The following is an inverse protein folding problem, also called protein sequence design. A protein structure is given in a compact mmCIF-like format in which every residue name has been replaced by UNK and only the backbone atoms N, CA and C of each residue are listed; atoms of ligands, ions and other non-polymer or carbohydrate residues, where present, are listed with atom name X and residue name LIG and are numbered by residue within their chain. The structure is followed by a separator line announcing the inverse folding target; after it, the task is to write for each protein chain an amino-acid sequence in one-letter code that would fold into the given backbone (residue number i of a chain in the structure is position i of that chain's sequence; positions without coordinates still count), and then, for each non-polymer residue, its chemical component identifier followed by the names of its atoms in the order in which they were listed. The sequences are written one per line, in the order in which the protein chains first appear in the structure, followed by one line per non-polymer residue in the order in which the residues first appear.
data_IF_043395406773
#
_entry.id   IF_043395406773
#
_cell.length_a   1.000
_cell.length_b   1.000
_cell.length_c   1.000
_cell.angle_alpha   90.00
_cell.angle_beta   90.00
_cell.angle_gamma   90.00
#
_symmetry.space_group_name_H-M   'P 1'
#
loop_
_entity.id
_entity.type
_entity.pdbx_description
1 polymer ?
#
# COMPACT_ATOMS: atom_id res chain seq x y z
N UNK A 1 19.91 -6.97 21.41
CA UNK A 1 19.50 -8.21 21.14
C UNK A 1 18.29 -8.18 20.45
N UNK A 2 17.82 -8.68 19.10
CA UNK A 2 16.47 -8.87 18.84
C UNK A 2 15.57 -9.09 19.63
N UNK A 3 14.17 -8.30 20.15
CA UNK A 3 13.15 -8.46 20.84
C UNK A 3 12.07 -9.86 20.11
N UNK A 4 12.22 -10.68 20.72
CA UNK A 4 11.18 -11.90 20.09
C UNK A 4 9.83 -11.55 19.72
N UNK A 5 9.01 -12.12 19.15
CA UNK A 5 8.03 -11.78 18.43
C UNK A 5 6.81 -11.77 19.81
N UNK A 6 5.65 -11.29 20.10
CA UNK A 6 5.05 -11.94 21.42
C UNK A 6 4.16 -12.59 20.94
N UNK A 7 4.20 -13.58 21.94
CA UNK A 7 3.30 -14.83 21.59
C UNK A 7 1.71 -14.56 21.25
N UNK A 8 1.26 -13.75 21.59
CA UNK A 8 -0.34 -13.54 21.44
C UNK A 8 -0.27 -12.72 20.30
N UNK A 9 0.70 -11.86 19.98
CA UNK A 9 0.64 -11.24 18.59
C UNK A 9 0.57 -12.22 17.33
N UNK A 10 2.01 -12.86 17.54
CA UNK A 10 2.27 -14.25 17.03
C UNK A 10 1.17 -15.05 16.14
N UNK A 11 -0.01 -15.45 17.17
CA UNK A 11 -1.56 -16.08 17.16
C UNK A 11 -1.86 -14.99 15.86
N UNK A 12 -1.83 -13.87 15.96
CA UNK A 12 -2.88 -12.76 14.87
C UNK A 12 -2.26 -12.99 13.51
N UNK A 13 -1.13 -13.07 13.56
CA UNK A 13 -0.25 -13.63 12.34
C UNK A 13 -0.19 -15.00 11.53
N UNK A 14 -0.79 -15.51 12.67
CA UNK A 14 -1.24 -16.80 11.72
C UNK A 14 -2.45 -16.90 11.48
N UNK A 15 -3.43 -16.12 12.12
CA UNK A 15 -4.84 -16.17 11.58
C UNK A 15 -4.86 -15.31 10.36
N UNK A 16 -3.78 -14.08 10.12
CA UNK A 16 -3.50 -13.73 8.61
C UNK A 16 -3.36 -14.56 7.74
N UNK A 17 -2.47 -15.22 8.34
CA UNK A 17 -1.60 -16.62 7.25
C UNK A 17 -2.78 -17.82 6.48
N UNK A 18 -3.50 -17.97 7.44
CA UNK A 18 -4.67 -18.92 7.40
C UNK A 18 -5.54 -18.38 6.82
N UNK A 19 -6.47 -17.23 6.97
CA UNK A 19 -7.19 -16.19 5.87
C UNK A 19 -6.83 -15.03 6.01
N UNK A 20 -6.38 -14.49 5.05
CA UNK A 20 -5.90 -12.51 5.15
C UNK A 20 -7.43 -11.95 4.58
N UNK A 21 -8.79 -13.03 4.17
CA UNK A 21 -9.86 -12.23 3.88
C UNK A 21 -10.64 -12.57 5.54
N UNK A 22 -9.98 -13.14 6.26
CA UNK A 22 -10.88 -13.36 7.56
C UNK A 22 -10.47 -12.40 8.48
N UNK A 23 -9.04 -12.45 8.53
CA UNK A 23 -8.05 -11.27 9.83
C UNK A 23 -7.01 -10.55 8.37
N UNK A 24 -7.89 -9.78 8.06
CA UNK A 24 -6.78 -8.58 7.34
C UNK A 24 -5.34 -8.34 8.01
N UNK A 25 -4.74 -7.77 6.86
CA UNK A 25 -3.21 -7.48 7.02
C UNK A 25 -3.90 -6.24 7.69
N UNK A 26 -4.35 -5.19 7.59
CA UNK A 26 -4.55 -3.83 8.25
C UNK A 26 -5.51 -3.97 9.19
N UNK A 27 -5.76 -5.38 9.98
CA UNK A 27 -6.15 -5.42 11.39
C UNK A 27 -5.02 -5.63 12.06
N UNK A 28 -4.04 -6.58 11.45
CA UNK A 28 -2.57 -7.40 11.94
C UNK A 28 -1.82 -6.41 12.46
N UNK A 29 -1.63 -5.16 11.22
CA UNK A 29 -0.80 -3.96 11.23
C UNK A 29 -0.92 -3.27 12.51
N UNK A 30 -2.63 -2.59 12.61
CA UNK A 30 -3.04 -2.28 13.51
C UNK A 30 -2.90 -2.62 15.09
N UNK A 31 -3.25 -3.78 15.25
CA UNK A 31 -2.88 -4.58 16.97
C UNK A 31 -1.32 -5.10 16.79
N UNK A 32 -0.38 -4.51 15.91
CA UNK A 32 1.20 -4.84 15.88
C UNK A 32 1.50 -3.79 17.16
N UNK A 33 0.91 -2.65 16.84
CA UNK A 33 1.45 -1.60 17.94
C UNK A 33 1.21 -1.29 19.48
N UNK A 34 0.22 -2.32 19.92
CA UNK A 34 0.45 -2.79 21.00
C UNK A 34 0.70 -3.37 21.55
N UNK A 35 2.50 -4.26 21.03
CA UNK A 35 2.52 -5.21 21.12
C UNK A 35 4.56 -4.62 20.65
N UNK A 36 4.28 -3.57 19.69
CA UNK A 36 5.69 -3.48 18.60
C UNK A 36 6.86 -3.30 19.49
N UNK A 37 8.00 -3.89 19.46
CA UNK A 37 9.26 -3.34 20.27
C UNK A 37 9.52 -1.87 19.89
N UNK A 38 10.41 -0.91 21.36
CA UNK A 38 10.49 0.43 21.15
C UNK A 38 11.43 0.53 20.04
N UNK A 39 12.39 -0.42 19.85
CA UNK A 39 13.75 -0.57 18.84
C UNK A 39 13.04 -0.36 17.33
N UNK A 40 12.17 -1.31 17.38
CA UNK A 40 11.48 -1.28 15.84
C UNK A 40 10.97 0.01 15.19
N UNK A 41 9.81 0.63 16.42
CA UNK A 41 9.42 1.39 15.97
C UNK A 41 9.89 3.03 15.94
N UNK A 42 11.30 2.90 16.76
CA UNK A 42 12.21 3.79 16.52
C UNK A 42 12.95 3.96 15.11
N UNK A 43 13.24 2.64 14.70
CA UNK A 43 13.63 2.32 13.05
C UNK A 43 13.07 2.90 12.04
N UNK A 44 11.59 2.72 11.95
CA UNK A 44 10.52 3.10 10.82
C UNK A 44 10.27 4.27 10.88
N UNK A 45 10.05 5.11 12.27
CA UNK A 45 9.84 6.70 12.36
C UNK A 45 11.33 6.91 11.56
N UNK A 46 12.33 6.43 11.65
CA UNK A 46 13.58 7.17 11.21
C UNK A 46 13.67 7.30 9.79
N UNK A 47 13.28 5.92 9.49
CA UNK A 47 13.23 5.57 7.89
C UNK A 47 12.33 6.66 7.38
N UNK A 48 10.76 7.25 7.59
CA UNK A 48 10.30 7.82 7.00
C UNK A 48 10.94 9.68 7.22
N UNK A 49 11.42 9.74 8.64
CA UNK A 49 11.80 10.82 9.12
C UNK A 49 13.20 11.85 8.32
N UNK A 50 13.94 10.41 8.18
CA UNK A 50 15.76 10.53 8.10
C UNK A 50 15.72 11.41 6.43
N UNK A 51 14.81 10.37 5.74
CA UNK A 51 14.60 9.99 4.16
C UNK A 51 14.93 11.38 3.78
N UNK A 52 15.92 12.00 2.82
CA UNK A 52 15.87 13.05 2.26
C UNK A 52 14.52 13.95 1.41
N UNK A 53 13.78 12.64 0.69
CA UNK A 53 12.45 12.79 -0.15
C UNK A 53 11.58 12.60 0.58
N UNK A 54 11.24 12.20 1.68
CA UNK A 54 10.17 11.72 2.45
C UNK A 54 9.61 12.53 3.45
N UNK A 55 10.79 12.77 4.30
CA UNK A 55 11.31 13.59 5.28
C UNK A 55 10.74 14.93 5.73
N UNK A 56 10.62 15.53 4.54
CA UNK A 56 10.36 17.11 3.96
C UNK A 56 8.83 17.01 4.36
N UNK A 57 8.30 16.16 3.32
CA UNK A 57 6.37 16.03 3.23
C UNK A 57 6.43 15.33 4.91
N UNK A 58 6.63 14.76 5.36
CA UNK A 58 6.29 13.79 6.67
C UNK A 58 6.07 15.06 7.76
N UNK A 59 7.28 15.44 7.47
CA UNK A 59 7.66 17.00 9.31
C UNK A 59 6.22 17.71 8.82
N UNK A 60 5.93 18.00 7.47
CA UNK A 60 5.17 19.21 7.34
C UNK A 60 3.69 18.34 7.12
N UNK A 61 3.47 17.23 7.64
CA UNK A 61 2.27 16.42 7.27
C UNK A 61 1.11 17.05 6.64
N UNK A 62 1.42 17.48 5.21
CA UNK A 62 0.71 17.90 4.48
C UNK A 62 -0.68 16.50 3.71
N UNK A 63 -1.69 17.15 3.92
CA UNK A 63 -2.69 16.11 3.46
C UNK A 63 -3.37 16.96 2.50
N UNK A 64 -4.36 16.52 1.17
CA UNK A 64 -4.39 17.14 0.31
C UNK A 64 -6.21 17.46 0.99
N UNK A 65 -6.99 18.70 0.71
CA UNK A 65 -7.71 18.81 0.93
C UNK A 65 -9.08 17.65 0.33
N UNK A 66 -10.05 16.91 0.63
CA UNK A 66 -10.85 16.19 0.17
C UNK A 66 -11.53 16.68 -0.92
N UNK A 67 -11.35 16.15 -2.15
CA UNK A 67 -12.26 16.27 -4.00
C UNK A 67 -13.26 15.06 -4.02
N UNK A 68 -14.30 15.43 -4.56
CA UNK A 68 -15.10 14.71 -5.46
C UNK A 68 -14.12 14.18 -7.17
N UNK A 69 -14.72 12.97 -7.11
CA UNK A 69 -13.85 12.47 -8.60
C UNK A 69 -14.60 12.79 -9.95
N UNK A 70 -15.95 13.67 -9.56
CA UNK A 70 -16.55 15.08 -10.16
C UNK A 70 -15.92 16.19 -10.61
N UNK A 71 -14.84 16.77 -9.18
CA UNK A 71 -14.00 17.40 -9.41
C UNK A 71 -12.94 17.53 -10.86
N UNK A 72 -12.51 16.05 -10.93
CA UNK A 72 -11.87 15.39 -11.79
C UNK A 72 -12.35 15.52 -13.64
N UNK A 73 -13.03 16.11 -13.85
CA UNK A 73 -14.07 16.33 -15.12
C UNK A 73 -13.36 17.17 -16.01
N UNK A 74 -12.74 17.75 -15.81
CA UNK A 74 -12.15 18.77 -16.71
C UNK A 74 -10.62 18.66 -16.60
N UNK A 75 -10.25 17.44 -16.47
CA UNK A 75 -9.11 16.54 -16.26
C UNK A 75 -8.91 16.60 -18.30
N UNK A 76 -8.29 16.73 -19.14
CA UNK A 76 -7.54 16.68 -20.02
C UNK A 76 -7.14 14.91 -20.24
N UNK A 77 -7.88 14.42 -21.26
CA UNK A 77 -7.10 13.09 -21.80
C UNK A 77 -5.75 13.50 -21.91
N UNK A 78 -5.17 12.22 -21.09
CA UNK A 78 -3.66 11.68 -20.94
C UNK A 78 -3.48 12.56 -19.51
N UNK A 79 -3.73 13.18 -19.04
CA UNK A 79 -3.61 14.15 -17.85
C UNK A 79 -3.34 12.70 -16.34
N UNK A 80 -2.82 12.58 -15.42
CA UNK A 80 -3.12 11.81 -14.27
C UNK A 80 -4.27 12.03 -13.88
N UNK A 81 -5.05 13.46 -13.94
CA UNK A 81 -6.40 13.27 -12.43
C UNK A 81 -7.28 12.60 -13.76
N UNK A 82 -7.56 12.40 -15.29
CA UNK A 82 -8.30 12.30 -15.99
C UNK A 82 -7.80 10.53 -16.07
N UNK A 83 -6.74 9.82 -15.92
CA UNK A 83 -6.71 8.58 -15.63
C UNK A 83 -6.81 8.22 -14.81
N UNK A 84 -7.08 8.77 -13.53
CA UNK A 84 -7.34 8.36 -12.07
C UNK A 84 -8.61 8.11 -11.86
N UNK A 85 -9.53 9.41 -12.64
CA UNK A 85 -10.58 9.29 -12.61
C UNK A 85 -11.34 7.88 -13.60
N UNK A 86 -10.58 7.70 -14.29
CA UNK A 86 -11.40 6.68 -15.29
C UNK A 86 -10.94 5.32 -14.44
N UNK A 87 -9.78 5.26 -13.85
CA UNK A 87 -9.20 4.00 -12.79
C UNK A 87 -10.16 4.04 -12.05
N UNK A 88 -10.81 4.97 -11.03
CA UNK A 88 -11.77 4.61 -9.88
C UNK A 88 -13.06 4.29 -10.43
N UNK A 89 -13.63 4.57 -12.10
CA UNK A 89 -14.48 4.13 -12.44
C UNK A 89 -14.79 3.10 -12.78
N UNK A 90 -13.67 2.57 -13.63
CA UNK A 90 -13.43 1.23 -14.15
C UNK A 90 -13.24 0.04 -13.17
N UNK A 91 -12.97 0.40 -11.92
CA UNK A 91 -12.58 -0.98 -10.55
C UNK A 91 -13.91 -0.41 -9.73
N UNK A 92 -14.64 0.37 -10.21
CA UNK A 92 -15.89 0.51 -8.95
C UNK A 92 -15.16 0.96 -7.32
N UNK A 93 -14.82 2.11 -7.47
CA UNK A 93 -14.12 2.29 -6.33
C UNK A 93 -14.40 2.91 -5.53
N UNK A 94 -14.60 3.34 -3.99
CA UNK A 94 -15.10 3.92 -3.49
C UNK A 94 -14.34 5.60 -3.13
N UNK A 95 -15.03 6.28 -3.35
CA UNK A 95 -15.01 8.09 -3.34
C UNK A 95 -14.69 8.17 -2.01
N UNK A 96 -14.00 8.54 -1.54
CA UNK A 96 -13.17 9.51 0.25
C UNK A 96 -12.90 8.28 0.79
N UNK A 97 -12.58 7.13 0.27
CA UNK A 97 -11.67 6.20 1.13
C UNK A 97 -10.25 6.56 2.23
N UNK A 98 -10.07 7.67 2.03
CA UNK A 98 -9.09 8.31 2.71
C UNK A 98 -9.44 8.94 3.77
N UNK A 99 -10.77 9.35 3.62
CA UNK A 99 -11.52 10.35 4.85
C UNK A 99 -12.57 9.42 5.74
N UNK A 100 -12.61 8.15 4.92
CA UNK A 100 -13.16 7.08 6.10
C UNK A 100 -11.99 6.70 6.59
N UNK A 101 -10.64 6.06 6.03
CA UNK A 101 -9.69 5.74 6.90
C UNK A 101 -9.03 6.82 8.11
N UNK A 102 -9.37 7.93 7.77
CA UNK A 102 -9.37 9.26 8.58
C UNK A 102 -9.40 9.23 10.01
N UNK A 103 -11.46 8.52 9.81
CA UNK A 103 -12.22 8.67 10.95
C UNK A 103 -12.09 7.24 11.97
N UNK A 104 -11.75 5.81 10.66
CA UNK A 104 -11.32 4.62 11.66
C UNK A 104 -9.75 4.82 12.58
N UNK A 105 -8.96 5.39 11.82
CA UNK A 105 -7.47 6.02 12.22
C UNK A 105 -7.60 6.47 13.73
N UNK A 106 -8.79 7.57 13.84
CA UNK A 106 -8.97 7.93 14.73
C UNK A 106 -9.93 7.45 16.19
N UNK A 107 -10.99 6.61 15.70
CA UNK A 107 -11.44 5.45 16.32
C UNK A 107 -10.02 4.41 17.02
N UNK A 108 -8.86 3.85 16.23
CA UNK A 108 -8.12 3.23 16.90
C UNK A 108 -7.37 4.20 17.94
N UNK A 109 -6.91 5.43 18.01
CA UNK A 109 -6.27 6.07 18.63
C UNK A 109 -6.81 6.52 19.85
N UNK A 110 -7.95 6.77 19.61
CA UNK A 110 -8.87 7.27 21.58
C UNK A 110 -9.58 5.94 22.18
N UNK A 111 -9.61 4.48 21.37
CA UNK A 111 -9.01 3.28 21.57
C UNK A 111 -8.01 2.99 22.13
N UNK A 112 -7.05 3.43 22.28
CA UNK A 112 -5.29 3.25 22.55
C UNK A 112 -4.58 2.17 21.83
N UNK A 113 -5.39 1.38 20.88
CA UNK A 113 -5.04 0.31 20.17
C UNK A 113 -3.50 0.53 19.46
N UNK A 114 -3.93 1.44 18.58
CA UNK A 114 -2.54 2.36 18.43
C UNK A 114 -1.42 3.48 18.96
N UNK A 115 -1.67 3.57 20.26
CA UNK A 115 -1.32 4.37 21.00
C UNK A 115 0.24 4.64 21.13
N UNK A 116 1.07 3.44 20.71
CA UNK A 116 2.69 3.36 20.25
C UNK A 116 2.96 3.76 19.20
N UNK A 117 2.46 3.88 18.35
CA UNK A 117 2.20 4.67 16.43
C UNK A 117 2.68 5.82 17.23
N UNK A 118 4.21 6.33 15.99
CA UNK A 118 4.29 7.54 16.02
C UNK A 118 3.76 8.44 15.55
N UNK A 119 3.67 9.65 15.48
CA UNK A 119 2.90 10.74 14.28
C UNK A 119 3.17 10.60 12.89
N UNK A 120 4.41 10.79 12.80
CA UNK A 120 4.90 10.61 11.62
C UNK A 120 4.62 9.13 10.71
N UNK A 121 4.58 8.18 11.46
CA UNK A 121 3.51 7.11 10.53
C UNK A 121 2.32 7.43 10.66
N UNK A 122 1.64 7.48 11.68
CA UNK A 122 0.08 8.03 11.87
C UNK A 122 -0.55 8.98 10.30
N UNK A 123 0.41 9.74 10.15
CA UNK A 123 0.94 10.44 9.07
C UNK A 123 0.98 9.72 7.79
N UNK A 124 1.97 8.82 7.68
CA UNK A 124 2.14 7.92 6.80
C UNK A 124 1.26 7.32 6.00
N UNK A 125 0.18 6.56 7.14
CA UNK A 125 -0.77 5.59 7.00
C UNK A 125 -1.92 6.49 6.37
N UNK A 126 -2.41 7.47 7.11
CA UNK A 126 -3.83 8.47 6.06
C UNK A 126 -3.24 8.87 5.40
N UNK A 127 -1.71 9.54 4.78
CA UNK A 127 -0.94 9.89 3.21
C UNK A 127 -1.04 8.77 2.42
N UNK A 128 -0.75 7.36 2.89
CA UNK A 128 -0.70 6.62 2.39
C UNK A 128 -2.57 5.93 1.37
N UNK A 129 -3.56 5.79 2.12
CA UNK A 129 -4.90 5.44 1.92
C UNK A 129 -4.64 6.73 0.47
N UNK A 130 -4.33 8.07 1.16
CA UNK A 130 -4.82 8.97 0.04
C UNK A 130 -4.28 9.28 -1.38
N UNK A 131 -3.09 8.47 -1.39
CA UNK A 131 -2.35 8.68 -2.67
C UNK A 131 -2.46 7.34 -2.94
N UNK A 132 -2.87 6.06 -2.59
CA UNK A 132 -2.97 4.81 -3.05
C UNK A 132 -2.95 4.32 -4.41
N UNK A 133 -4.32 5.06 -5.06
CA UNK A 133 -5.28 4.84 -5.72
C UNK A 133 -4.72 5.60 -6.87
N UNK A 134 -3.90 6.68 -6.54
CA UNK A 134 -2.93 7.11 -7.48
C UNK A 134 -1.72 6.62 -7.97
N UNK A 135 -1.23 6.18 -6.87
CA UNK A 135 0.06 5.07 -7.07
C UNK A 135 -0.19 3.76 -8.51
N UNK A 136 -1.27 2.98 -8.10
CA UNK A 136 -2.05 2.06 -9.37
C UNK A 136 -1.79 2.62 -10.37
N UNK A 137 -2.35 4.16 -10.75
CA UNK A 137 -2.40 4.88 -12.28
C UNK A 137 -0.71 5.33 -12.54
N UNK A 138 -0.20 5.60 -11.73
CA UNK A 138 1.49 5.77 -11.90
C UNK A 138 2.14 4.86 -12.26
N UNK A 139 2.39 3.35 -11.21
CA UNK A 139 3.15 2.22 -11.90
C UNK A 139 2.06 1.62 -12.72
N UNK A 140 0.61 1.69 -13.19
CA UNK A 140 0.41 0.57 -13.69
C UNK A 140 -0.29 -0.55 -13.23
N UNK A 141 -0.44 -0.86 -12.25
CA UNK A 141 -0.60 -2.01 -11.63
C UNK A 141 -2.02 -1.74 -10.98
N UNK A 142 -2.80 -2.89 -11.92
CA UNK A 142 -4.44 -3.19 -11.87
C UNK A 142 -4.68 -3.39 -10.30
N UNK A 143 -6.71 -3.26 -10.32
CA UNK A 143 -6.81 -3.46 -8.77
C UNK A 143 -6.83 -4.32 -8.57
N UNK A 144 -6.68 -5.30 -8.84
CA UNK A 144 -6.64 -7.01 -8.65
C UNK A 144 -5.84 -7.40 -7.46
N UNK A 145 -6.13 -8.87 -7.14
CA UNK A 145 -5.26 -9.10 -5.69
C UNK A 145 -3.66 -9.19 -5.88
N UNK A 146 -3.12 -9.73 -7.29
CA UNK A 146 -2.05 -9.44 -7.48
C UNK A 146 -1.33 -8.34 -7.77
N UNK A 147 -2.02 -7.14 -8.30
CA UNK A 147 -1.80 -6.03 -8.80
C UNK A 147 -1.72 -5.41 -7.26
N UNK A 148 -2.34 -5.21 -6.26
CA UNK A 148 -2.16 -5.04 -5.05
C UNK A 148 -1.03 -5.35 -4.19
N UNK A 149 -0.50 -6.87 -4.53
CA UNK A 149 0.66 -7.51 -3.95
C UNK A 149 1.97 -6.93 -4.85
N UNK A 150 1.57 -6.68 -5.89
CA UNK A 150 3.09 -5.69 -6.90
C UNK A 150 3.05 -3.99 -6.43
N UNK A 151 2.22 -3.70 -5.79
CA UNK A 151 2.15 -2.47 -5.55
C UNK A 151 2.81 -2.72 -4.07
N UNK A 152 2.41 -3.20 -2.91
CA UNK A 152 2.98 -3.70 -1.73
C UNK A 152 4.44 -3.79 -1.86
N UNK A 153 4.67 -4.56 -2.54
CA UNK A 153 6.50 -4.87 -2.79
C UNK A 153 6.83 -3.54 -3.50
N UNK A 154 6.34 -2.91 -4.24
CA UNK A 154 6.59 -1.52 -4.89
C UNK A 154 6.79 -0.95 -3.94
N UNK A 155 5.73 -0.05 -2.87
CA UNK A 155 6.02 0.37 -1.88
C UNK A 155 6.99 0.12 -0.78
N UNK A 156 7.29 -1.02 -0.63
CA UNK A 156 8.02 -1.57 0.38
C UNK A 156 9.75 -1.57 -0.16
N UNK A 157 9.65 -1.22 -1.41
CA UNK A 157 10.94 -1.35 -2.02
C UNK A 157 11.71 0.10 -1.98
N UNK A 158 10.49 1.31 -1.78
CA UNK A 158 10.95 2.59 -1.61
C UNK A 158 11.10 3.36 -0.27
N UNK A 159 10.54 2.48 0.76
CA UNK A 159 10.56 2.72 1.97
C UNK A 159 10.03 1.35 3.19
N UNK A 160 11.07 1.80 4.22
CA UNK A 160 10.87 0.62 5.18
C UNK A 160 9.64 0.78 5.97
N UNK A 161 8.21 -0.08 5.88
CA UNK A 161 7.35 0.17 6.27
C UNK A 161 6.61 -1.14 6.67
N UNK A 162 5.97 -1.26 7.86
CA UNK A 162 5.72 -2.23 8.76
C UNK A 162 4.44 -3.25 7.98
N UNK A 163 3.00 -2.42 7.52
CA UNK A 163 1.93 -2.70 6.96
C UNK A 163 2.61 -3.59 5.39
N UNK A 164 3.74 -2.23 4.25
CA UNK A 164 4.18 -3.40 3.57
C UNK A 164 4.90 -4.81 3.77
N UNK A 165 5.76 -4.63 4.30
CA UNK A 165 6.13 -5.90 5.16
C UNK A 165 5.36 -7.18 5.66
N UNK A 166 4.12 -6.68 6.51
CA UNK A 166 3.57 -7.46 6.58
C UNK A 166 2.37 -7.96 5.26
N UNK A 167 2.26 -7.37 4.35
CA UNK A 167 1.87 -7.98 3.33
C UNK A 167 2.70 -9.53 2.43
N UNK A 168 4.05 -9.26 2.52
CA UNK A 168 4.87 -9.86 2.32
C UNK A 168 4.84 -10.95 3.22
N UNK A 169 4.98 -10.78 4.24
CA UNK A 169 5.10 -12.40 5.47
C UNK A 169 4.00 -13.11 5.31
N UNK A 170 2.44 -12.57 5.55
CA UNK A 170 1.48 -12.98 5.37
C UNK A 170 1.16 -14.11 4.41
N UNK A 171 1.53 -13.18 2.71
CA UNK A 171 1.30 -13.97 1.98
C UNK A 171 2.25 -14.85 1.32
N UNK A 172 3.48 -14.50 1.87
CA UNK A 172 4.95 -16.05 1.76
C UNK A 172 4.36 -17.47 2.79
N UNK A 173 3.76 -16.73 4.02
CA UNK A 173 3.16 -17.45 4.90
C UNK A 173 2.64 -18.26 4.31
N UNK A 174 1.13 -17.73 3.58
CA UNK A 174 -0.12 -19.04 3.33
C UNK A 174 0.24 -19.59 1.62
N UNK A 175 1.48 -19.14 0.89
CA UNK A 175 1.60 -19.91 0.02
C UNK A 175 2.92 -21.14 0.36
N UNK A 176 2.91 -20.45 0.97
CA UNK A 176 4.33 -22.03 1.98
C UNK A 176 3.54 -22.88 2.54
N UNK A 177 2.38 -22.59 3.48
CA UNK A 177 2.00 -23.23 4.67
C UNK A 177 0.00 -24.11 4.14
N UNK A 178 -0.02 -23.07 3.23
CA UNK A 178 -1.60 -23.46 3.34
C UNK A 178 -2.13 -23.72 1.56
N UNK A 179 -1.64 -22.31 0.81
CA UNK A 179 -1.94 -22.48 -0.66
C UNK A 179 -0.63 -22.49 -1.93
N UNK A 180 -0.04 -23.47 -2.09
CA UNK A 180 0.85 -23.96 -2.98
C UNK A 180 0.96 -23.14 -4.25
N UNK A 181 -0.31 -22.79 -4.57
CA UNK A 181 -0.79 -22.55 -6.43
C UNK A 181 -0.58 -21.18 -6.30
N UNK A 182 -0.23 -20.48 -4.90
CA UNK A 182 -0.16 -19.25 -4.65
C UNK A 182 1.41 -18.90 -5.18
N UNK A 183 1.99 -19.39 -5.17
CA UNK A 183 3.38 -19.27 -4.74
C UNK A 183 3.89 -18.54 -6.51
N UNK A 184 3.60 -19.03 -7.32
CA UNK A 184 4.51 -18.56 -8.79
C UNK A 184 3.21 -17.23 -8.76
N UNK A 185 2.12 -16.91 -9.03
CA UNK A 185 1.79 -15.67 -9.42
C UNK A 185 1.90 -14.57 -8.52
N UNK A 186 2.35 -14.79 -6.72
CA UNK A 186 2.55 -13.95 -6.03
C UNK A 186 4.17 -13.83 -6.26
N UNK A 187 5.02 -14.97 -6.21
CA UNK A 187 6.24 -14.09 -6.30
C UNK A 187 6.81 -13.45 -8.05
N UNK A 188 5.76 -13.80 -8.89
CA UNK A 188 5.90 -12.68 -10.20
C UNK A 188 5.71 -11.54 -9.81
N UNK A 189 4.34 -11.32 -8.71
CA UNK A 189 3.86 -9.84 -8.69
C UNK A 189 4.59 -9.07 -7.95
N UNK A 190 5.31 -10.02 -6.79
CA UNK A 190 6.15 -9.60 -5.90
C UNK A 190 7.69 -8.99 -6.60
N UNK A 191 8.35 -9.96 -7.38
CA UNK A 191 9.49 -9.80 -8.03
C UNK A 191 9.09 -8.59 -9.02
N UNK A 192 8.39 -8.13 -9.95
CA UNK A 192 8.16 -6.95 -10.64
C UNK A 192 8.37 -6.32 -9.71
N UNK A 193 7.35 -5.98 -8.66
CA UNK A 193 6.58 -5.17 -7.72
C UNK A 193 8.12 -4.18 -7.16
N UNK A 194 8.61 -5.57 -6.82
CA UNK A 194 9.83 -4.88 -5.53
C UNK A 194 11.26 -4.48 -6.96
N UNK A 195 11.29 -5.46 -8.16
CA UNK A 195 12.40 -4.72 -9.18
C UNK A 195 12.22 -3.30 -9.94
N UNK A 196 10.52 -3.09 -9.67
CA UNK A 196 10.53 -1.71 -10.24
C UNK A 196 10.55 -0.52 -9.43
N UNK A 197 10.17 -1.55 -8.03
CA UNK A 197 10.50 0.01 -6.92
C UNK A 197 11.48 0.46 -5.80
N UNK A 198 13.11 -0.31 -6.58
CA UNK A 198 14.05 -0.20 -6.45
C UNK A 198 14.57 0.55 -7.35
N UNK A 199 13.87 0.86 -8.52
CA UNK A 199 14.85 1.74 -9.84
C UNK A 199 14.45 2.74 -10.15
N UNK A 200 12.70 3.16 -9.60
CA UNK A 200 12.06 3.80 -10.06
C UNK A 200 12.26 4.98 -8.34
N UNK A 201 11.79 6.33 -8.92
CA UNK A 201 11.88 7.18 -7.93
C UNK A 201 11.13 7.01 -6.56
N UNK A 202 10.85 7.45 -5.68
CA UNK A 202 9.87 7.52 -4.53
C UNK A 202 8.53 7.80 -4.62
N UNK A 203 7.45 7.22 -4.80
CA UNK A 203 5.58 7.90 -4.79
C UNK A 203 5.35 7.96 -3.64
N UNK A 204 6.44 7.72 -2.45
CA UNK A 204 5.54 7.52 -1.29
C UNK A 204 4.64 8.98 -0.31
N UNK A 205 5.92 9.99 -0.93
CA UNK A 205 5.30 11.36 -0.15
C UNK A 205 5.45 12.61 -1.19
N UNK A 206 4.68 12.24 -2.24
CA UNK A 206 4.88 13.37 -3.05
C UNK A 206 3.00 14.10 -3.21
N UNK A 207 3.02 15.27 -3.46
CA UNK A 207 2.13 15.88 -3.33
C UNK A 207 1.29 15.63 -5.14
N UNK A 208 1.14 14.47 -5.60
CA UNK A 208 0.49 14.32 -6.67
C UNK A 208 -0.97 14.46 -6.86
N UNK A 209 -1.61 15.14 -6.03
CA UNK A 209 -3.08 16.26 -6.32
C UNK A 209 -2.75 17.10 -6.67
N UNK A 210 -1.68 18.31 -6.06
CA UNK A 210 -1.12 19.26 -6.91
C UNK A 210 -0.99 19.44 -8.66
N UNK A 211 -0.57 17.79 -8.57
CA UNK A 211 -0.12 17.48 -10.01
C UNK A 211 -1.27 17.20 -11.27
N UNK A 212 -2.49 16.85 -10.80
CA UNK A 212 -3.79 16.32 -11.70
C UNK A 212 -3.48 16.02 -12.89
N UNK A 213 -3.57 17.83 -13.38
CA UNK A 213 -3.57 18.22 -15.11
C UNK A 213 -1.86 17.70 -15.24
N UNK A 214 -1.29 17.49 -14.59
CA UNK A 214 0.09 17.30 -16.04
C UNK A 214 0.38 15.89 -16.51
N UNK A 215 0.59 15.77 -17.80
CA UNK A 215 0.78 14.87 -18.50
C UNK A 215 0.97 13.41 -18.02
N UNK A 216 0.01 12.26 -17.79
CA UNK A 216 0.74 11.39 -17.38
C UNK A 216 2.23 10.40 -17.49
N UNK A 217 2.30 10.55 -19.20
CA UNK A 217 3.52 10.04 -19.50
C UNK A 217 4.95 10.48 -18.71
N UNK A 218 4.51 11.97 -18.79
CA UNK A 218 5.89 13.27 -18.07
C UNK A 218 6.25 12.27 -16.60
N UNK A 219 4.85 12.50 -16.30
CA UNK A 219 5.46 11.92 -14.50
C UNK A 219 5.98 10.53 -14.88
N UNK A 220 5.70 9.74 -14.93
CA UNK A 220 6.08 8.38 -15.45
C UNK A 220 7.31 8.25 -16.12
N UNK A 221 8.04 8.91 -16.64
CA UNK A 221 9.30 9.23 -17.13
C UNK A 221 9.69 10.16 -15.76
N UNK A 222 9.74 11.30 -15.38
CA UNK A 222 9.82 12.20 -14.10
C UNK A 222 10.26 10.84 -13.00
N UNK A 223 9.53 9.62 -12.67
CA UNK A 223 9.68 8.67 -11.70
C UNK A 223 10.39 7.71 -12.12
N UNK A 224 10.62 7.81 -13.45
CA UNK A 224 11.44 5.73 -13.56
C UNK A 224 10.93 5.02 -14.21
N UNK A 225 9.41 5.04 -14.38
CA UNK A 225 8.15 4.42 -14.74
C UNK A 225 7.82 4.65 -16.10
N UNK A 226 8.74 4.81 -17.49
CA UNK A 226 8.83 5.21 -19.01
C UNK A 226 8.58 3.20 -19.33
N UNK A 227 9.43 2.66 -18.31
CA UNK A 227 9.20 1.03 -18.79
C UNK A 227 7.65 0.50 -19.22
N UNK A 228 6.63 0.62 -19.11
CA UNK A 228 4.86 0.32 -19.37
C UNK A 228 4.58 0.21 -18.09
N UNK A 229 3.09 -0.60 -18.63
CA UNK A 229 2.43 -0.34 -16.69
C UNK A 229 3.24 -1.77 -16.38
N UNK A 230 2.77 -2.77 -15.08
CA UNK A 230 3.85 -3.42 -14.54
C UNK A 230 3.32 -5.12 -15.29
N UNK A 231 4.05 -5.63 -14.72
CA UNK A 231 3.81 -6.88 -15.65
C UNK A 231 3.10 -7.64 -14.83
N UNK A 232 1.57 -7.72 -14.19
CA UNK A 232 0.86 -8.73 -13.50
C UNK A 232 0.00 -9.50 -14.16
N UNK A 233 0.52 -10.87 -14.40
CA UNK A 233 -0.42 -11.66 -15.08
C UNK A 233 -1.57 -12.51 -14.10
N UNK A 234 -2.72 -12.49 -14.08
CA UNK A 234 -3.70 -13.40 -13.30
C UNK A 234 -3.75 -14.77 -14.03
N UNK A 235 -3.26 -15.66 -13.05
CA UNK A 235 -3.34 -17.15 -12.97
C UNK A 235 -4.56 -17.84 -14.15
N UNK A 236 -4.58 -18.03 -14.54
CA UNK A 236 -5.80 -19.13 -15.32
C UNK A 236 -6.66 -19.40 -14.24
N UNK A 237 -8.01 -19.84 -14.72
CA UNK A 237 -8.90 -20.42 -13.22
C UNK A 237 -8.38 -21.58 -12.79
N UNK A 238 -7.86 -22.82 -13.53
CA UNK A 238 -7.54 -24.15 -13.22
C UNK A 238 -6.21 -23.79 -12.22
N UNK A 239 -5.99 -22.95 -12.11
CA UNK A 239 -4.50 -22.62 -10.98
C UNK A 239 -4.37 -21.09 -10.15
N UNK A 240 -5.96 -20.75 -10.19
CA UNK A 240 -6.21 -19.48 -9.24
C UNK A 240 -5.95 -20.65 -7.99
N UNK A 241 -5.75 -19.60 -6.61
CA UNK A 241 -6.20 -20.34 -5.29
C UNK A 241 -7.20 -19.86 -4.57
N UNK A 242 -7.52 -20.53 -3.70
CA UNK A 242 -8.86 -20.77 -3.40
C UNK A 242 -9.10 -19.91 -3.16
N UNK A 243 -8.63 -19.04 -1.64
CA UNK A 243 -9.36 -17.96 -0.73
C UNK A 243 -9.90 -16.92 -2.34
N UNK A 244 -8.73 -16.65 -3.71
CA UNK A 244 -9.29 -15.73 -4.78
C UNK A 244 -10.28 -16.54 -5.31
N UNK A 245 -10.12 -17.63 -5.68
CA UNK A 245 -11.54 -18.05 -6.33
C UNK A 245 -12.68 -18.03 -5.14
N UNK A 246 -12.55 -18.13 -4.53
CA UNK A 246 -13.91 -17.59 -3.43
C UNK A 246 -14.17 -16.20 -3.29
N UNK A 247 -13.19 -15.67 -3.96
CA UNK A 247 -13.49 -13.82 -4.08
C UNK A 247 -14.22 -13.29 -4.95
N UNK A 248 -14.02 -13.60 -6.23
CA UNK A 248 -14.25 -13.59 -7.42
C UNK A 248 -15.59 -13.49 -7.65
#
# INVERSE_FOLDING_TARGET
MATPIARGFGEKFLLSIDNFYSHGIDWLFNEWWETAPADAIAKYEAAILDHPEHGPLARAAWLAPDFELAALADCAPGTLGHAYRTFMIDNNLVEHLAAGYRARHQALEQGGRIARMPPAIAYKVVRGFQTHDLHHVLTGYPATPFGELALQAFQLAQMDFPYAAMWIAVVTGHMALVDPLLIQPAMDAITDGWSRGRRARSLQFVAFEQRLHEPLDRLRSEYGLADGPGAVINPARARMPDLLAAAA
#
